data_IF_070017588269
#
_entry.id   IF_070017588269
#
_cell.length_a   1.000
_cell.length_b   1.000
_cell.length_c   1.000
_cell.angle_alpha   90.00
_cell.angle_beta   90.00
_cell.angle_gamma   90.00
#
_symmetry.space_group_name_H-M   'P 1'
#
loop_
_entity.id
_entity.type
_entity.pdbx_description
1 polymer ?
#
# COMPACT_ATOMS: atom_id res chain seq x y z
N UNK A 1 -28.88 -12.32 -2.15
CA UNK A 1 -27.13 -11.61 -1.65
C UNK A 1 -27.08 -11.00 -2.44
N UNK A 2 -26.48 -10.15 -1.77
CA UNK A 2 -25.68 -8.65 -2.31
C UNK A 2 -24.63 -9.61 -3.50
N UNK A 3 -24.29 -9.08 -4.31
CA UNK A 3 -22.75 -9.66 -5.30
C UNK A 3 -21.79 -8.58 -5.50
N UNK A 4 -21.01 -8.62 -4.52
CA UNK A 4 -19.88 -7.33 -4.78
C UNK A 4 -18.32 -8.38 -5.68
N UNK A 5 -18.61 -7.50 -6.87
CA UNK A 5 -16.79 -7.70 -7.15
C UNK A 5 -15.75 -6.85 -6.73
N UNK A 6 -14.35 -7.49 -6.54
CA UNK A 6 -13.25 -6.86 -5.94
C UNK A 6 -11.96 -6.83 -6.54
N UNK A 7 -11.65 -5.67 -7.15
CA UNK A 7 -10.83 -5.83 -7.90
C UNK A 7 -9.31 -5.57 -6.84
N UNK A 8 -8.47 -6.92 -7.35
CA UNK A 8 -7.55 -6.89 -6.01
C UNK A 8 -6.24 -7.05 -6.52
N UNK A 9 -5.28 -5.65 -6.11
CA UNK A 9 -3.86 -6.22 -6.50
C UNK A 9 -3.19 -7.43 -5.65
N UNK A 10 -3.74 -8.19 -5.09
CA UNK A 10 -3.11 -9.10 -4.05
C UNK A 10 -3.34 -10.47 -5.20
N UNK A 11 -3.99 -10.68 -5.56
CA UNK A 11 -3.58 -11.68 -6.84
C UNK A 11 -3.01 -11.53 -8.13
N UNK A 12 -2.26 -12.29 -8.40
CA UNK A 12 -1.27 -12.57 -9.59
C UNK A 12 0.08 -11.39 -9.02
N UNK A 13 -0.06 -10.86 -7.99
CA UNK A 13 1.06 -10.02 -7.97
C UNK A 13 2.54 -10.52 -7.46
N UNK A 14 3.43 -10.08 -7.98
CA UNK A 14 5.16 -10.73 -7.68
C UNK A 14 5.46 -9.52 -6.15
N UNK A 15 4.80 -8.96 -5.77
CA UNK A 15 4.62 -8.01 -4.73
C UNK A 15 3.49 -8.32 -3.76
N UNK A 16 4.35 -8.63 -2.42
CA UNK A 16 3.39 -9.40 -1.21
C UNK A 16 2.76 -7.91 -0.54
N UNK A 17 3.35 -6.66 -0.84
CA UNK A 17 2.67 -5.44 -0.32
C UNK A 17 1.34 -4.82 -1.14
N UNK A 18 0.64 -5.60 -2.07
CA UNK A 18 -0.33 -5.39 -2.26
C UNK A 18 -1.65 -6.42 -1.63
N UNK A 19 -1.08 -7.53 -1.18
CA UNK A 19 -2.12 -8.77 -0.38
C UNK A 19 -2.08 -7.46 1.41
N UNK A 20 -1.16 -6.88 1.64
CA UNK A 20 -1.46 -6.06 2.84
C UNK A 20 -2.25 -4.92 2.57
N UNK A 21 -2.23 -4.58 1.58
CA UNK A 21 -3.27 -3.47 1.04
C UNK A 21 -4.95 -3.78 0.89
N UNK A 22 -5.12 -4.81 0.43
CA UNK A 22 -5.72 -5.86 0.30
C UNK A 22 -6.80 -6.52 2.23
N UNK A 23 -5.77 -6.63 2.58
CA UNK A 23 -6.45 -7.23 3.63
C UNK A 23 -6.94 -5.92 4.74
N UNK A 24 -6.43 -4.58 4.40
CA UNK A 24 -7.04 -3.47 4.84
C UNK A 24 -8.33 -3.23 4.30
N UNK A 25 -8.14 -3.24 3.23
CA UNK A 25 -9.74 -3.21 2.50
C UNK A 25 -10.71 -3.91 2.59
N UNK A 26 -10.55 -5.22 3.14
CA UNK A 26 -11.15 -6.47 3.17
C UNK A 26 -11.82 -5.90 4.90
N UNK A 27 -10.85 -5.94 5.71
CA UNK A 27 -11.45 -5.49 6.99
C UNK A 27 -12.33 -4.36 7.14
N UNK A 28 -12.15 -3.09 6.34
CA UNK A 28 -12.58 -2.10 6.56
C UNK A 28 -14.25 -2.27 5.91
N UNK A 29 -14.76 -3.33 5.06
CA UNK A 29 -15.50 -3.39 3.83
C UNK A 29 -15.92 -4.83 4.66
N UNK A 30 -15.94 -5.45 5.67
CA UNK A 30 -16.31 -6.47 6.58
C UNK A 30 -18.49 -6.64 6.54
N UNK A 31 -18.48 -5.17 7.28
CA UNK A 31 -19.75 -5.36 7.71
C UNK A 31 -20.72 -5.91 6.17
N UNK A 32 -20.33 -5.32 5.07
CA UNK A 32 -21.21 -5.48 4.18
C UNK A 32 -20.41 -6.74 3.41
N UNK A 33 -19.57 -7.31 3.16
CA UNK A 33 -18.73 -8.43 2.95
C UNK A 33 -19.28 -9.78 3.33
N UNK A 34 -19.63 -9.89 4.27
CA UNK A 34 -19.57 -10.64 5.78
C UNK A 34 -21.41 -11.48 4.98
N UNK A 35 -22.35 -10.52 4.29
CA UNK A 35 -23.73 -11.12 4.02
C UNK A 35 -23.75 -11.04 2.41
N UNK A 36 -22.47 -10.82 1.57
CA UNK A 36 -22.88 -10.51 0.00
C UNK A 36 -21.48 -11.91 -0.69
N UNK A 37 -21.70 -11.99 -1.86
CA UNK A 37 -21.32 -13.12 -2.72
C UNK A 37 -19.97 -12.59 -3.03
N UNK A 38 -18.60 -12.74 -2.98
CA UNK A 38 -17.73 -11.86 -3.25
C UNK A 38 -16.76 -12.39 -4.57
N UNK A 39 -16.97 -11.39 -5.39
CA UNK A 39 -15.86 -12.05 -6.40
C UNK A 39 -14.27 -11.32 -6.87
N UNK A 40 -13.58 -11.89 -6.87
CA UNK A 40 -12.06 -10.89 -6.63
C UNK A 40 -11.65 -11.32 -7.80
N UNK A 41 -10.85 -10.05 -8.43
CA UNK A 41 -10.31 -10.82 -9.87
C UNK A 41 -9.24 -9.57 -9.63
N UNK A 42 -8.00 -9.90 -10.27
CA UNK A 42 -6.76 -9.13 -10.19
C UNK A 42 -6.76 -8.01 -11.06
N UNK A 43 -6.61 -6.98 -10.25
CA UNK A 43 -6.19 -5.49 -10.71
C UNK A 43 -5.28 -5.92 -12.26
N UNK A 44 -4.17 -6.29 -11.98
CA UNK A 44 -2.88 -6.49 -13.11
C UNK A 44 -2.92 -7.16 -13.92
N UNK A 45 -4.25 -8.05 -13.97
CA UNK A 45 -4.94 -9.67 -15.28
C UNK A 45 -5.68 -8.46 -16.35
N UNK A 46 -5.53 -8.64 -17.44
CA UNK A 46 -6.63 -8.31 -18.60
C UNK A 46 -7.94 -9.26 -18.49
N UNK A 47 -9.04 -8.17 -18.85
CA UNK A 47 -10.29 -8.44 -18.24
C UNK A 47 -10.67 -9.36 -19.54
N UNK A 48 -11.21 -10.49 -19.47
CA UNK A 48 -12.29 -11.72 -20.33
C UNK A 48 -13.30 -11.42 -20.01
N UNK A 49 -13.83 -12.08 -21.21
CA UNK A 49 -15.56 -12.17 -21.27
C UNK A 49 -16.15 -12.75 -20.00
N UNK A 50 -15.80 -14.06 -19.44
CA UNK A 50 -15.96 -14.71 -18.52
C UNK A 50 -16.20 -13.60 -16.87
N UNK A 51 -15.13 -13.01 -16.98
CA UNK A 51 -15.22 -11.70 -15.81
C UNK A 51 -16.41 -10.48 -16.12
N UNK A 52 -16.30 -9.85 -17.47
CA UNK A 52 -17.69 -9.53 -17.73
C UNK A 52 -18.71 -9.44 -17.54
N UNK A 53 -19.31 -10.76 -17.55
CA UNK A 53 -20.45 -10.82 -17.23
C UNK A 53 -20.77 -11.35 -16.13
N UNK A 54 -19.70 -11.42 -15.05
CA UNK A 54 -19.31 -11.08 -13.42
C UNK A 54 -20.03 -9.80 -13.13
N UNK A 55 -18.95 -8.88 -13.48
CA UNK A 55 -19.02 -7.59 -13.42
C UNK A 55 -20.60 -7.00 -13.64
N UNK A 56 -21.03 -7.73 -14.61
CA UNK A 56 -22.63 -6.93 -15.34
C UNK A 56 -23.63 -7.10 -14.34
N UNK A 57 -23.22 -7.98 -13.25
CA UNK A 57 -24.63 -8.39 -12.39
C UNK A 57 -23.69 -8.65 -10.84
N UNK A 58 -22.89 -7.47 -10.92
CA UNK A 58 -22.60 -6.71 -9.64
C UNK A 58 -23.39 -5.96 -8.94
N UNK A 59 -23.63 -6.18 -7.85
CA UNK A 59 -24.52 -4.57 -7.30
C UNK A 59 -23.09 -3.53 -6.90
N UNK A 60 -22.17 -3.86 -6.58
CA UNK A 60 -21.26 -3.35 -6.30
C UNK A 60 -19.87 -3.56 -6.54
N UNK A 61 -18.59 -2.73 -7.32
CA UNK A 61 -17.32 -2.95 -8.00
C UNK A 61 -16.96 -2.03 -7.04
N UNK A 62 -15.86 -2.66 -6.55
CA UNK A 62 -14.84 -1.96 -5.67
C UNK A 62 -12.66 -1.98 -6.18
N UNK A 63 -12.29 -1.20 -6.31
CA UNK A 63 -10.97 -0.98 -6.97
C UNK A 63 -10.01 -0.83 -5.62
N UNK A 64 -9.60 -1.81 -5.06
CA UNK A 64 -9.02 -1.70 -4.28
C UNK A 64 -7.25 -0.96 -4.71
N UNK A 65 -6.85 -0.52 -3.35
CA UNK A 65 -5.49 0.73 -3.65
C UNK A 65 -4.52 0.15 -4.77
N UNK A 66 -2.91 0.25 -3.84
CA UNK A 66 -2.07 0.14 -4.72
C UNK A 66 -1.90 1.58 -5.84
N UNK A 67 -0.77 1.55 -6.64
CA UNK A 67 -0.57 1.98 -7.39
C UNK A 67 -1.15 2.41 -9.09
N UNK A 68 -2.48 2.57 -9.54
CA UNK A 68 -3.57 1.99 -10.26
C UNK A 68 -3.03 3.28 -11.11
N UNK A 69 -3.33 4.41 -10.48
CA UNK A 69 -3.53 5.71 -11.44
C UNK A 69 -2.49 5.70 -12.48
N UNK A 70 -2.58 5.68 -13.66
CA UNK A 70 -1.36 6.14 -14.41
C UNK A 70 -1.77 7.23 -15.13
N UNK A 71 -1.06 8.40 -15.60
CA UNK A 71 -1.17 9.54 -16.36
C UNK A 71 -1.86 8.81 -18.16
N UNK A 72 -0.94 7.62 -18.37
CA UNK A 72 -1.04 7.55 -19.90
C UNK A 72 -1.78 5.95 -20.19
N UNK A 73 -3.20 5.68 -20.34
CA UNK A 73 -3.03 4.10 -20.58
C UNK A 73 -2.82 3.71 -21.74
N UNK A 74 -2.62 4.77 -22.90
CA UNK A 74 -2.22 3.78 -24.31
C UNK A 74 -0.95 3.42 -24.62
N UNK A 75 -0.06 3.74 -23.34
CA UNK A 75 1.45 3.49 -23.58
C UNK A 75 1.02 2.03 -23.63
N UNK A 76 1.85 1.24 -24.86
CA UNK A 76 2.16 -0.03 -25.24
C UNK A 76 4.15 -0.34 -24.23
N UNK A 77 4.34 0.72 -23.89
CA UNK A 77 5.75 0.77 -22.94
C UNK A 77 5.61 0.40 -21.53
N UNK A 78 3.62 0.19 -20.92
CA UNK A 78 4.37 0.20 -19.57
C UNK A 78 3.49 -0.91 -18.88
N UNK A 79 3.95 -1.42 -17.98
CA UNK A 79 2.95 -2.78 -17.23
C UNK A 79 2.32 -1.99 -16.67
N UNK A 80 0.91 -2.25 -17.14
CA UNK A 80 -0.27 -1.50 -16.13
C UNK A 80 -0.53 -2.16 -15.72
N UNK A 81 -0.24 -1.50 -14.13
CA UNK A 81 -1.38 -2.07 -13.33
C UNK A 81 -2.84 -2.54 -13.17
N UNK A 82 -3.62 -1.79 -13.93
CA UNK A 82 -4.91 -1.92 -14.45
C UNK A 82 -4.84 -2.01 -15.70
N UNK A 83 -4.96 -2.80 -16.84
CA UNK A 83 -4.90 -3.24 -18.03
C UNK A 83 -6.10 -2.80 -18.56
N UNK A 84 -7.07 -1.79 -18.38
CA UNK A 84 -8.34 -1.21 -18.94
C UNK A 84 -8.09 -0.41 -20.42
N UNK A 85 -9.25 -0.69 -21.29
CA UNK A 85 -9.53 0.27 -22.50
C UNK A 85 -11.30 0.35 -22.62
N UNK A 86 -11.17 0.71 -23.96
CA UNK A 86 -12.83 1.24 -23.93
C UNK A 86 -13.68 -0.16 -23.66
N UNK A 87 -13.37 -1.39 -24.52
CA UNK A 87 -14.43 -2.32 -24.46
C UNK A 87 -14.70 -2.84 -22.81
N UNK A 88 -13.42 -3.03 -22.30
CA UNK A 88 -13.37 -3.20 -20.52
C UNK A 88 -14.22 -2.13 -19.79
N UNK A 89 -13.96 -0.78 -20.49
CA UNK A 89 -14.28 0.22 -19.52
C UNK A 89 -16.25 0.13 -19.56
N UNK A 90 -16.41 -0.49 -20.55
CA UNK A 90 -18.21 -0.79 -20.47
C UNK A 90 -19.12 -1.68 -19.42
N UNK A 91 -18.21 -2.59 -19.42
CA UNK A 91 -18.48 -3.71 -18.41
C UNK A 91 -18.36 -3.43 -17.28
N UNK A 92 -16.90 -2.80 -17.05
CA UNK A 92 -16.78 -2.32 -15.22
C UNK A 92 -17.34 -1.33 -14.94
N UNK A 93 -18.12 -0.22 -15.55
CA UNK A 93 -18.53 1.04 -15.00
C UNK A 93 -20.00 0.17 -14.20
N UNK A 94 -20.72 1.14 -13.22
CA UNK A 94 -19.75 1.79 -11.82
C UNK A 94 -18.84 1.30 -11.35
N UNK A 95 -17.65 2.12 -10.96
CA UNK A 95 -16.38 1.11 -9.86
C UNK A 95 -16.28 1.92 -9.26
N UNK A 96 -16.03 1.90 -7.82
CA UNK A 96 -15.83 2.71 -6.43
C UNK A 96 -14.67 2.46 -6.40
N UNK A 97 -13.28 3.76 -6.52
CA UNK A 97 -12.11 3.36 -5.79
C UNK A 97 -11.81 3.51 -4.17
N UNK A 98 -10.84 2.29 -3.71
CA UNK A 98 -10.39 2.40 -2.40
C UNK A 98 -9.02 2.54 -2.16
N UNK A 99 -8.67 3.84 -1.41
CA UNK A 99 -7.32 3.92 -1.57
C UNK A 99 -6.32 3.95 -2.72
N UNK A 100 -6.69 3.95 -3.49
CA UNK A 100 -6.10 4.38 -4.58
C UNK A 100 -4.65 5.68 -4.65
N UNK A 101 -3.92 5.41 -5.45
CA UNK A 101 -2.72 6.24 -5.54
C UNK A 101 -2.34 6.04 -7.06
N UNK A 102 -1.81 7.47 -7.47
CA UNK A 102 -1.11 7.37 -8.39
C UNK A 102 0.21 6.76 -8.60
N UNK A 103 0.68 7.13 -9.52
CA UNK A 103 2.07 5.76 -10.25
C UNK A 103 3.79 6.94 -9.58
N UNK A 104 3.51 8.23 -10.07
CA UNK A 104 4.66 8.59 -9.88
C UNK A 104 4.86 10.54 -10.38
N UNK A 105 5.31 11.22 -9.68
CA UNK A 105 5.32 12.58 -10.12
C UNK A 105 5.26 13.05 -11.27
N UNK A 106 5.11 14.10 -11.91
CA UNK A 106 5.51 14.57 -12.83
C UNK A 106 4.22 13.69 -14.09
N UNK A 107 3.60 12.89 -13.36
CA UNK A 107 2.47 11.91 -14.82
C UNK A 107 1.81 13.07 -14.77
N UNK A 108 0.93 13.51 -16.48
CA UNK A 108 -0.26 13.91 -16.21
C UNK A 108 -1.31 12.93 -16.96
N UNK A 109 -2.44 13.01 -16.62
CA UNK A 109 -3.60 12.19 -17.23
C UNK A 109 -3.93 13.39 -18.15
N UNK A 110 -3.45 12.14 -19.35
CA UNK A 110 -3.97 12.79 -20.78
C UNK A 110 -5.33 12.53 -21.10
N UNK A 111 -5.88 12.93 -22.21
CA UNK A 111 -7.41 13.28 -22.46
C UNK A 111 -8.26 11.84 -22.58
N UNK A 112 -7.48 11.03 -23.14
CA UNK A 112 -7.70 9.55 -23.53
C UNK A 112 -8.46 8.57 -22.08
N UNK A 113 -6.94 8.98 -21.21
CA UNK A 113 -7.43 8.08 -19.89
C UNK A 113 -8.01 8.85 -19.00
N UNK A 114 -8.42 10.15 -19.06
CA UNK A 114 -9.28 10.90 -18.14
C UNK A 114 -10.78 10.24 -18.85
N UNK A 115 -11.26 10.20 -19.97
CA UNK A 115 -12.50 10.09 -20.62
C UNK A 115 -12.38 8.31 -19.82
N UNK A 116 -11.49 7.52 -20.07
CA UNK A 116 -12.24 5.67 -19.71
C UNK A 116 -12.20 6.50 -18.24
N UNK A 117 -11.35 6.65 -17.19
CA UNK A 117 -11.85 7.25 -15.77
C UNK A 117 -12.94 7.69 -15.62
N UNK A 118 -13.44 8.65 -15.89
CA UNK A 118 -14.57 9.50 -16.19
C UNK A 118 -15.95 8.29 -16.73
N UNK A 119 -15.82 7.14 -17.33
CA UNK A 119 -17.01 6.19 -17.94
C UNK A 119 -16.52 5.09 -17.00
N UNK A 120 -15.45 4.90 -16.14
CA UNK A 120 -15.75 4.13 -15.09
C UNK A 120 -15.95 4.09 -14.01
N UNK A 121 -15.56 5.52 -13.50
CA UNK A 121 -16.25 5.56 -11.78
C UNK A 121 -17.23 6.29 -12.09
N UNK A 122 -18.18 5.73 -10.87
CA UNK A 122 -18.96 5.99 -10.33
C UNK A 122 -19.04 7.71 -10.40
N UNK A 123 -20.52 8.23 -11.00
CA UNK A 123 -20.50 9.47 -10.17
C UNK A 123 -21.65 9.99 -9.14
N UNK A 124 -22.11 8.60 -8.61
CA UNK A 124 -22.83 9.14 -7.23
C UNK A 124 -21.86 8.16 -5.97
N UNK A 125 -20.80 7.46 -6.21
CA UNK A 125 -20.27 7.50 -5.13
C UNK A 125 -19.02 8.47 -4.91
N UNK A 126 -18.53 8.59 -3.52
CA UNK A 126 -17.18 9.09 -3.13
C UNK A 126 -16.43 8.19 -3.61
N UNK A 127 -14.98 8.69 -3.93
CA UNK A 127 -13.66 7.79 -4.60
C UNK A 127 -13.19 8.18 -3.56
N UNK A 128 -12.23 7.15 -2.37
CA UNK A 128 -11.22 7.23 -1.62
C UNK A 128 -9.68 6.70 -2.46
N UNK A 129 -8.76 7.96 -1.83
CA UNK A 129 -7.64 8.15 -2.62
C UNK A 129 -6.99 7.91 -1.11
N UNK A 130 -5.27 7.40 -1.42
CA UNK A 130 -4.30 6.84 -0.54
C UNK A 130 -4.01 8.48 -0.06
N UNK A 131 -3.55 9.71 -1.09
CA UNK A 131 -3.10 10.23 -0.68
C UNK A 131 -3.58 11.78 -1.35
N UNK A 132 -3.22 13.31 -1.05
CA UNK A 132 -3.62 14.40 -1.55
C UNK A 132 -3.19 14.64 -3.10
N UNK A 133 -1.47 14.05 -3.28
CA UNK A 133 -1.53 14.29 -4.59
C UNK A 133 -2.13 13.58 -5.51
N UNK A 134 -2.64 12.07 -4.85
CA UNK A 134 -3.63 11.56 -6.08
C UNK A 134 -5.36 12.02 -5.93
N UNK A 135 -5.50 12.69 -4.92
CA UNK A 135 -7.36 13.38 -4.80
C UNK A 135 -6.84 14.84 -6.21
N UNK A 136 -5.30 15.36 -5.85
CA UNK A 136 -5.14 16.55 -6.73
C UNK A 136 -5.27 16.56 -8.60
N UNK A 137 -4.58 15.11 -8.82
CA UNK A 137 -4.55 14.22 -10.28
C UNK A 137 -5.93 13.89 -11.05
N UNK A 138 -7.04 13.49 -9.58
CA UNK A 138 -7.92 13.07 -10.25
C UNK A 138 -9.01 14.17 -10.24
N UNK A 139 -9.03 15.57 -9.83
CA UNK A 139 -9.31 16.58 -9.73
C UNK A 139 -9.18 17.51 -11.10
N UNK A 140 -8.25 17.24 -11.29
CA UNK A 140 -7.68 18.01 -12.30
C UNK A 140 -7.78 18.07 -13.49
N UNK A 141 -8.47 16.33 -13.54
CA UNK A 141 -8.63 16.20 -14.69
C UNK A 141 -10.71 16.01 -14.70
N UNK A 142 -11.01 16.32 -13.93
CA UNK A 142 -12.68 16.44 -13.58
C UNK A 142 -13.78 15.75 -13.07
N UNK A 143 -12.72 14.55 -11.75
CA UNK A 143 -13.20 14.08 -11.15
C UNK A 143 -13.02 14.37 -10.08
N UNK A 144 -14.27 15.21 -9.27
CA UNK A 144 -14.86 16.06 -8.23
C UNK A 144 -15.01 15.17 -6.65
N UNK A 145 -15.48 14.00 -6.76
CA UNK A 145 -16.21 13.25 -5.57
C UNK A 145 -15.41 12.11 -5.36
N UNK A 146 -13.77 13.02 -5.27
CA UNK A 146 -12.83 12.27 -4.41
C UNK A 146 -12.14 12.52 -3.07
N UNK A 147 -12.00 11.88 -2.45
CA UNK A 147 -11.39 12.14 -1.14
C UNK A 147 -10.30 11.35 -0.66
N UNK A 148 -9.60 12.19 0.07
CA UNK A 148 -8.42 11.50 0.77
C UNK A 148 -8.38 11.01 2.15
N UNK A 149 -8.09 9.20 1.76
CA UNK A 149 -8.50 8.34 3.17
C UNK A 149 -7.50 7.87 3.78
N UNK A 150 -6.12 7.97 3.17
CA UNK A 150 -5.17 7.09 3.45
C UNK A 150 -5.37 6.25 3.01
N UNK A 151 -4.08 5.15 3.08
CA UNK A 151 -3.87 4.25 2.59
C UNK A 151 -4.74 2.84 3.52
N UNK A 152 -5.52 2.00 3.18
CA UNK A 152 -6.63 1.46 3.79
C UNK A 152 -5.16 0.19 5.09
N UNK A 153 -4.13 0.08 4.89
CA UNK A 153 -3.18 -0.29 5.54
C UNK A 153 -3.08 0.70 6.86
N UNK A 154 -3.65 1.75 6.68
CA UNK A 154 -3.68 2.66 8.04
C UNK A 154 -4.56 2.45 8.72
N UNK A 155 -5.61 2.07 8.03
CA UNK A 155 -7.15 2.74 8.77
C UNK A 155 -7.25 1.73 10.33
N UNK A 156 -5.96 0.76 10.87
CA UNK A 156 -6.33 0.03 12.10
C UNK A 156 -5.29 1.03 12.92
N UNK A 157 -4.77 2.13 12.34
CA UNK A 157 -3.74 2.81 13.43
C UNK A 157 -3.48 4.00 14.28
N UNK A 158 -4.93 3.84 14.59
CA UNK A 158 -5.37 4.56 16.06
C UNK A 158 -4.59 5.18 17.01
N UNK A 159 -4.84 6.28 17.61
CA UNK A 159 -3.56 6.90 18.70
C UNK A 159 -3.60 5.96 19.70
N UNK A 160 -4.26 5.07 19.86
CA UNK A 160 -4.18 3.55 21.20
C UNK A 160 -3.39 2.62 20.77
N UNK A 161 -3.26 2.41 19.07
CA UNK A 161 -2.64 1.32 18.94
C UNK A 161 -0.69 1.94 18.73
N UNK A 162 -1.15 3.03 18.34
CA UNK A 162 0.25 3.85 17.84
C UNK A 162 0.96 4.32 19.57
N UNK A 163 0.40 4.43 20.30
CA UNK A 163 1.00 4.53 21.35
C UNK A 163 1.68 3.22 22.59
N UNK A 164 1.37 1.91 21.35
CA UNK A 164 2.09 0.56 21.92
C UNK A 164 3.25 0.19 21.23
N UNK A 165 3.65 1.19 20.02
CA UNK A 165 4.83 0.90 19.35
C UNK A 165 5.83 1.51 20.26
N UNK A 166 6.74 0.55 20.33
CA UNK A 166 7.62 0.84 21.25
C UNK A 166 8.83 2.01 20.78
N UNK A 167 8.52 3.07 21.88
CA UNK A 167 9.30 4.40 21.57
C UNK A 167 11.24 4.44 20.89
N UNK A 168 11.81 3.35 21.83
CA UNK A 168 13.03 2.54 22.27
C UNK A 168 13.31 1.68 21.28
N UNK A 169 14.85 1.47 21.18
CA UNK A 169 15.05 0.79 19.64
C UNK A 169 15.09 -0.68 20.38
N UNK A 170 14.44 -1.64 19.25
CA UNK A 170 14.92 -2.84 19.83
C UNK A 170 16.45 -3.41 19.56
N UNK A 171 16.00 -4.92 20.04
CA UNK A 171 17.16 -5.45 20.08
C UNK A 171 17.61 -6.23 18.39
N UNK A 172 16.46 -6.35 18.00
CA UNK A 172 16.93 -7.02 16.64
C UNK A 172 16.26 -5.97 15.66
N UNK A 173 16.37 -6.42 14.03
CA UNK A 173 16.12 -5.48 12.89
C UNK A 173 15.12 -6.81 12.00
N UNK A 174 14.39 -6.24 11.44
CA UNK A 174 13.69 -7.16 9.93
C UNK A 174 14.06 -5.97 8.90
N UNK A 175 14.13 -6.16 7.75
CA UNK A 175 14.95 -5.21 7.07
C UNK A 175 13.85 -5.20 5.46
N UNK A 176 13.53 -4.79 4.58
CA UNK A 176 13.14 -4.90 3.59
C UNK A 176 13.80 -4.48 2.17
N UNK A 177 14.15 -4.80 0.88
CA UNK A 177 14.99 -4.03 0.16
C UNK A 177 13.51 -3.98 -1.23
N UNK A 178 14.23 -3.14 -2.08
CA UNK A 178 13.50 -2.79 -3.46
C UNK A 178 13.90 -3.20 -5.17
N UNK A 179 13.62 -4.54 -4.68
CA UNK A 179 14.21 -4.90 -6.42
C UNK A 179 14.28 -3.93 -7.46
N UNK A 180 12.75 -3.31 -8.08
CA UNK A 180 12.66 -2.40 -9.15
C UNK A 180 12.83 -1.43 -9.07
N UNK A 181 13.54 -0.70 -7.67
CA UNK A 181 14.24 0.42 -7.72
C UNK A 181 15.98 0.60 -7.13
N UNK A 182 16.54 -0.16 -7.23
CA UNK A 182 17.80 -0.51 -6.53
C UNK A 182 18.50 0.53 -6.30
N UNK A 183 19.59 1.30 -5.48
CA UNK A 183 20.35 2.09 -5.57
C UNK A 183 21.33 1.13 -4.21
N UNK A 184 22.87 0.55 -5.27
CA UNK A 184 23.72 -0.11 -4.25
C UNK A 184 24.10 0.38 -3.19
N UNK A 185 24.40 1.91 -3.61
CA UNK A 185 25.05 2.85 -2.49
C UNK A 185 24.67 2.94 -1.30
N UNK A 186 22.87 3.31 -1.48
CA UNK A 186 21.48 3.71 -0.41
C UNK A 186 21.97 2.09 0.12
N UNK A 187 21.41 1.11 -0.43
CA UNK A 187 20.93 -0.06 0.26
C UNK A 187 22.06 -0.96 0.97
N UNK A 188 23.47 -0.90 0.75
CA UNK A 188 24.76 -1.17 1.08
C UNK A 188 24.60 -0.64 2.58
N UNK A 189 24.40 1.03 2.32
CA UNK A 189 24.76 1.92 3.45
C UNK A 189 23.56 1.36 4.98
N UNK A 190 22.42 1.29 4.03
CA UNK A 190 21.62 0.59 5.14
C UNK A 190 21.63 -0.65 5.71
N UNK A 191 22.38 -2.19 5.72
CA UNK A 191 22.90 -2.97 5.69
C UNK A 191 23.80 -2.89 6.87
N UNK A 192 25.00 -1.65 6.25
CA UNK A 192 26.14 -1.16 7.59
C UNK A 192 26.02 -0.90 8.76
N UNK A 193 24.82 0.06 8.62
CA UNK A 193 23.96 0.52 9.74
C UNK A 193 23.34 -0.28 10.69
N UNK A 194 22.37 -0.85 9.95
CA UNK A 194 21.74 -2.19 10.62
C UNK A 194 22.59 -3.36 11.49
N UNK A 195 23.70 -3.60 10.36
CA UNK A 195 25.07 -4.89 11.11
C UNK A 195 25.40 -3.98 11.93
N UNK A 196 25.85 -2.80 12.70
CA UNK A 196 26.17 -1.79 13.50
C UNK A 196 25.26 -1.56 14.77
N UNK A 197 24.22 -1.52 14.63
CA UNK A 197 22.87 -1.28 15.62
C UNK A 197 22.09 -2.72 16.29
N UNK A 198 21.97 -3.28 15.66
CA UNK A 198 21.26 -4.72 16.14
C UNK A 198 21.68 -5.49 16.49
N UNK A 199 21.82 -6.66 17.01
CA UNK A 199 22.11 -7.92 17.46
C UNK A 199 21.96 -8.95 16.20
N UNK A 200 20.69 -9.32 16.20
CA UNK A 200 20.22 -9.93 14.55
C UNK A 200 19.76 -9.24 14.13
N UNK A 201 19.23 -9.59 12.30
CA UNK A 201 19.23 -8.90 10.92
C UNK A 201 18.53 -9.79 10.87
N UNK A 202 16.77 -9.56 9.98
CA UNK A 202 16.01 -10.36 9.50
C UNK A 202 15.98 -9.92 8.04
N UNK A 203 15.81 -10.78 7.25
CA UNK A 203 15.19 -10.30 5.60
C UNK A 203 13.77 -10.78 5.70
N UNK A 204 12.45 -9.90 5.00
CA UNK A 204 11.72 -10.32 4.60
C UNK A 204 11.45 -9.81 2.96
N UNK A 205 11.52 -10.72 1.98
CA UNK A 205 11.25 -11.28 0.62
C UNK A 205 10.11 -10.74 0.61
N UNK A 206 9.59 -9.68 0.50
CA UNK A 206 8.41 -8.88 -0.13
C UNK A 206 8.17 -8.93 -1.28
N UNK A 207 8.99 -8.63 -2.54
CA UNK A 207 8.84 -9.28 -4.01
C UNK A 207 9.66 -10.08 -4.49
N UNK A 208 9.54 -10.61 -5.59
CA UNK A 208 9.57 -11.49 -6.18
C UNK A 208 11.20 -11.60 -6.82
N UNK A 209 11.63 -10.88 -6.37
CA UNK A 209 13.42 -10.43 -6.89
C UNK A 209 14.64 -9.63 -5.79
N UNK A 210 13.67 -9.88 -4.47
CA UNK A 210 14.30 -8.52 -3.40
C UNK A 210 15.67 -9.64 -2.73
N UNK A 211 14.94 -10.83 -2.77
CA UNK A 211 16.55 -11.98 -2.75
C UNK A 211 17.38 -12.17 -3.52
N UNK A 212 17.28 -11.84 -4.79
CA UNK A 212 18.68 -11.70 -6.21
C UNK A 212 19.27 -10.78 -5.77
N UNK A 213 18.42 -9.18 -5.39
CA UNK A 213 18.58 -8.22 -5.33
C UNK A 213 19.58 -8.31 -4.25
N UNK A 214 19.51 -8.82 -2.70
CA UNK A 214 19.90 -8.85 -1.65
C UNK A 214 21.66 -9.56 -1.92
N UNK A 215 21.30 -10.35 -2.56
CA UNK A 215 22.48 -11.30 -3.23
C UNK A 215 24.04 -10.33 -3.85
N UNK A 216 23.46 -9.16 -3.98
CA UNK A 216 24.48 -8.22 -5.03
C UNK A 216 25.26 -7.26 -4.52
N UNK A 217 24.54 -7.77 -2.70
CA UNK A 217 24.88 -6.77 -1.68
C UNK A 217 26.55 -7.25 -0.87
N UNK A 218 27.05 -6.47 -0.13
CA UNK A 218 28.38 -6.85 1.08
C UNK A 218 27.49 -7.42 2.14
N UNK A 219 28.27 -8.24 2.80
CA UNK A 219 28.18 -8.53 4.51
C UNK A 219 26.82 -8.97 4.49
N UNK A 220 26.31 -9.56 3.80
CA UNK A 220 25.31 -10.40 3.99
C UNK A 220 25.01 -11.93 4.82
N UNK A 221 25.96 -12.59 4.82
CA UNK A 221 26.37 -14.44 5.39
C UNK A 221 25.06 -14.57 6.72
N UNK A 222 25.17 -13.52 7.48
CA UNK A 222 24.59 -13.44 9.09
C UNK A 222 22.80 -13.20 8.61
N UNK A 223 22.46 -12.69 7.69
CA UNK A 223 21.16 -12.20 7.43
C UNK A 223 20.01 -13.65 7.60
N UNK A 224 19.34 -13.69 8.20
CA UNK A 224 18.26 -14.71 8.42
C UNK A 224 16.91 -14.30 7.40
N UNK A 225 16.80 -15.19 6.67
CA UNK A 225 15.71 -15.11 5.33
C UNK A 225 14.09 -15.32 6.53
N UNK A 226 13.48 -14.77 6.32
CA UNK A 226 12.25 -14.92 6.49
C UNK A 226 11.14 -15.20 5.79
N UNK A 227 10.22 -16.20 6.09
CA UNK A 227 9.27 -16.98 4.78
C UNK A 227 8.96 -15.71 4.03
N UNK A 228 9.16 -16.11 2.60
CA UNK A 228 8.29 -14.94 2.18
C UNK A 228 6.87 -14.99 1.38
N UNK A 229 6.50 -15.20 2.38
CA UNK A 229 4.57 -15.35 2.60
C UNK A 229 4.47 -14.21 3.16
N UNK A 230 2.94 -13.60 3.45
CA UNK A 230 2.19 -12.74 4.32
C UNK A 230 2.33 -13.32 5.48
N UNK A 231 1.28 -14.60 5.41
CA UNK A 231 1.71 -15.28 6.82
C UNK A 231 2.52 -15.85 7.40
N UNK A 232 3.98 -15.93 6.83
CA UNK A 232 5.31 -16.07 7.30
C UNK A 232 5.67 -14.81 8.12
N UNK A 233 5.47 -13.84 7.08
CA UNK A 233 5.91 -12.28 7.66
C UNK A 233 5.01 -11.96 9.15
N UNK A 234 3.43 -12.52 9.05
CA UNK A 234 2.77 -12.07 9.98
C UNK A 234 3.19 -12.87 10.92
N UNK A 235 3.45 -14.07 11.19
CA UNK A 235 4.17 -15.25 11.81
C UNK A 235 5.03 -14.43 12.73
N UNK A 236 5.99 -13.97 11.96
CA UNK A 236 7.61 -13.71 12.36
C UNK A 236 7.05 -12.33 13.43
N UNK A 237 6.18 -11.38 13.10
CA UNK A 237 6.10 -9.74 13.87
C UNK A 237 5.04 -10.60 15.32
N UNK A 238 4.47 -11.63 14.72
CA UNK A 238 3.75 -11.81 16.08
C UNK A 238 4.45 -12.28 17.49
N UNK A 239 5.50 -13.58 17.01
CA UNK A 239 6.46 -14.07 17.93
C UNK A 239 7.60 -13.30 18.15
N UNK A 240 7.76 -12.55 17.23
CA UNK A 240 9.23 -11.81 18.10
C UNK A 240 8.66 -10.38 18.60
N UNK A 241 9.20 -10.21 19.70
CA UNK A 241 8.94 -9.20 20.77
C UNK A 241 9.65 -7.99 20.42
N UNK A 242 10.84 -8.14 20.59
CA UNK A 242 12.15 -7.04 20.55
C UNK A 242 12.68 -6.63 19.45
N UNK A 243 12.05 -6.24 17.97
CA UNK A 243 12.23 -5.78 17.13
C UNK A 243 11.77 -4.13 16.78
N UNK A 244 12.96 -3.92 15.60
CA UNK A 244 12.14 -3.16 14.76
C UNK A 244 12.14 -3.54 13.42
N UNK A 245 11.47 -2.77 12.66
CA UNK A 245 11.03 -2.66 11.06
C UNK A 245 12.01 -1.57 10.32
N UNK A 246 12.82 -1.70 9.91
CA UNK A 246 14.16 -0.52 8.70
C UNK A 246 14.04 -1.33 7.28
N UNK A 247 13.49 -0.50 6.40
CA UNK A 247 13.29 -0.74 5.14
C UNK A 247 12.60 -0.14 3.77
N UNK A 248 12.96 -0.47 2.74
CA UNK A 248 12.70 0.27 1.89
C UNK A 248 11.47 0.04 1.02
N UNK A 249 10.69 -0.87 1.59
CA UNK A 249 9.11 -1.38 1.19
C UNK A 249 8.48 -0.39 2.38
N UNK A 250 7.01 0.26 1.55
CA UNK A 250 6.47 0.85 2.43
C UNK A 250 4.90 -0.38 3.13
N UNK A 251 4.69 -0.86 2.26
CA UNK A 251 3.83 -2.16 2.76
C UNK A 251 4.19 -3.05 3.88
N UNK A 252 5.20 -3.44 3.81
CA UNK A 252 6.42 -4.07 4.98
C UNK A 252 6.27 -3.43 6.11
N UNK A 253 6.61 -1.74 5.91
CA UNK A 253 6.62 -1.33 7.72
C UNK A 253 5.21 -0.71 7.97
N UNK A 254 4.77 -0.54 6.92
CA UNK A 254 2.83 -0.86 7.48
C UNK A 254 2.25 -1.91 8.39
N UNK A 255 2.65 -2.99 8.14
CA UNK A 255 2.33 -4.54 8.20
C UNK A 255 3.06 -4.35 9.70
N UNK A 256 4.53 -4.13 9.48
CA UNK A 256 4.85 -4.06 11.36
C UNK A 256 4.40 -3.18 12.25
N UNK A 257 3.68 -1.89 11.68
CA UNK A 257 3.29 -0.66 12.72
C UNK A 257 1.66 -1.74 12.65
N UNK A 258 1.17 -2.60 12.25
CA UNK A 258 0.29 -3.22 12.32
C UNK A 258 0.39 -4.13 13.71
N UNK A 259 1.34 -4.54 13.82
CA UNK A 259 2.02 -5.63 14.43
C UNK A 259 2.24 -5.06 15.84
N UNK A 260 2.29 -3.57 15.45
CA UNK A 260 2.93 -2.95 16.88
C UNK A 260 4.31 -2.68 16.98
N UNK A 261 5.02 -2.84 16.33
CA UNK A 261 6.69 -2.78 15.83
C UNK A 261 6.79 -1.29 15.56
N UNK A 262 8.64 -0.71 16.04
CA UNK A 262 8.75 0.13 15.91
C UNK A 262 9.37 0.18 14.22
N UNK A 263 8.73 1.65 13.87
CA UNK A 263 9.27 1.03 12.24
C UNK A 263 9.86 2.35 11.80
N UNK A 264 10.84 2.18 10.80
CA UNK A 264 11.39 3.12 10.02
C UNK A 264 11.25 2.80 8.53
N UNK A 265 11.03 3.42 7.97
CA UNK A 265 10.34 3.32 6.26
C UNK A 265 11.45 4.04 5.61
N UNK A 266 12.61 3.72 4.48
CA UNK A 266 13.81 4.55 3.72
C UNK A 266 12.32 4.91 2.73
N UNK A 267 12.08 6.53 2.22
CA UNK A 267 11.39 6.80 1.56
C UNK A 267 11.99 6.69 0.37
N UNK A 268 12.20 5.50 -0.80
CA UNK A 268 12.74 5.61 -2.22
C UNK A 268 11.47 6.47 -3.29
N UNK A 269 10.30 6.78 -2.73
CA UNK A 269 9.15 7.08 -3.75
C UNK A 269 8.70 7.75 -3.30
N UNK A 270 7.32 7.78 -3.92
CA UNK A 270 6.47 9.00 -4.20
C UNK A 270 5.03 8.59 -2.53
N UNK A 271 5.22 6.94 -2.90
CA UNK A 271 3.67 6.67 -2.12
C UNK A 271 4.15 6.81 -0.24
N UNK A 272 5.30 6.62 0.20
CA UNK A 272 6.15 6.78 1.24
C UNK A 272 6.33 8.30 1.33
N UNK A 273 6.65 8.87 0.69
CA UNK A 273 6.92 10.65 0.77
C UNK A 273 6.07 11.27 1.04
N UNK A 274 4.74 11.12 0.22
CA UNK A 274 2.78 11.69 -0.04
C UNK A 274 2.45 10.75 1.46
N UNK A 275 2.44 10.28 2.30
CA UNK A 275 2.12 9.12 3.34
C UNK A 275 2.68 9.75 4.25
N UNK A 276 3.71 10.13 4.35
CA UNK A 276 4.58 10.82 5.54
C UNK A 276 3.80 12.16 6.12
N UNK A 277 4.14 12.90 4.49
CA UNK A 277 3.44 14.24 4.12
C UNK A 277 1.83 14.39 4.84
N UNK A 278 1.34 13.64 4.72
CA UNK A 278 -0.61 14.06 4.98
C UNK A 278 -0.62 13.30 6.24
N UNK A 279 0.37 12.29 6.48
CA UNK A 279 -0.27 11.27 8.04
C UNK A 279 0.76 11.18 9.08
N UNK A 280 2.36 11.58 8.59
CA UNK A 280 3.30 11.64 9.49
C UNK A 280 3.41 10.40 9.77
N UNK A 281 3.79 9.39 8.71
CA UNK A 281 4.01 8.09 8.74
C UNK A 281 5.51 7.90 9.16
N UNK A 282 5.77 7.17 9.97
CA UNK A 282 8.15 7.39 9.98
C UNK A 282 8.66 6.97 8.53
N UNK A 283 8.94 8.06 8.20
CA UNK A 283 9.60 8.06 7.20
C UNK A 283 10.71 8.72 7.25
N UNK A 284 12.19 8.26 6.95
CA UNK A 284 13.14 8.60 6.47
C UNK A 284 13.45 8.66 4.87
N UNK A 285 13.57 10.13 4.26
CA UNK A 285 14.02 10.52 3.25
C UNK A 285 15.16 9.95 2.54
N UNK A 286 15.57 9.48 1.21
CA UNK A 286 16.63 9.41 0.85
C UNK A 286 18.36 9.94 1.03
N UNK A 287 17.65 11.83 1.18
CA UNK A 287 18.53 12.31 1.05
C UNK A 287 19.10 12.78 3.00
N UNK A 288 18.49 11.83 3.98
CA UNK A 288 18.70 12.01 5.30
C UNK A 288 19.22 10.98 5.31
N UNK A 289 19.47 9.71 5.01
CA UNK A 289 20.07 8.89 5.11
C UNK A 289 21.14 8.43 6.37
N UNK A 290 22.02 9.61 6.17
CA UNK A 290 23.04 9.81 7.21
C UNK A 290 22.78 9.52 8.40
N UNK A 291 21.57 10.17 8.90
CA UNK A 291 21.06 10.35 10.23
C UNK A 291 19.96 8.66 10.65
N UNK A 292 20.59 7.82 9.77
CA UNK A 292 19.45 6.87 10.28
C UNK A 292 19.84 6.13 11.41
N UNK A 293 21.39 6.11 11.76
CA UNK A 293 22.44 5.72 12.69
C UNK A 293 21.50 6.81 14.36
N UNK A 294 21.07 8.14 14.33
CA UNK A 294 20.71 8.54 15.20
C UNK A 294 19.61 8.51 15.54
N UNK A 295 18.71 8.49 14.71
CA UNK A 295 16.98 8.25 13.93
C UNK A 295 16.67 6.47 14.89
N UNK A 296 17.61 5.52 14.69
CA UNK A 296 17.89 4.20 15.17
C UNK A 296 17.97 4.27 16.95
N UNK A 297 19.15 5.12 16.96
CA UNK A 297 19.22 5.20 18.46
C UNK A 297 18.30 6.35 19.56
N UNK A 298 17.67 7.05 18.84
CA UNK A 298 16.40 8.00 19.92
C UNK A 298 15.91 7.56 19.66
N UNK A 299 15.23 8.05 21.04
CA UNK A 299 13.73 7.87 21.26
C UNK A 299 12.45 8.82 20.79
N UNK A 300 11.59 8.37 20.63
CA UNK A 300 11.11 9.06 19.63
C UNK A 300 9.26 7.97 19.77
N UNK A 301 7.72 8.73 19.91
CA UNK A 301 6.64 8.05 19.58
C UNK A 301 6.59 7.61 18.22
N UNK A 302 5.66 6.59 17.79
CA UNK A 302 5.15 6.88 17.11
C UNK A 302 3.48 7.62 16.77
N UNK A 303 3.06 8.94 16.18
CA UNK A 303 2.36 9.39 16.02
C UNK A 303 1.78 9.50 14.74
N UNK A 304 1.04 9.15 13.78
CA UNK A 304 0.68 8.98 12.99
C UNK A 304 -0.92 9.80 12.99
N UNK A 305 -1.30 10.25 12.18
CA UNK A 305 -2.33 11.42 12.00
C UNK A 305 -3.93 10.67 11.34
N UNK A 306 -4.73 10.09 11.46
CA UNK A 306 -5.64 9.25 10.76
C UNK A 306 -6.34 10.45 10.24
N UNK A 307 -6.82 10.09 9.11
CA UNK A 307 -8.08 11.28 8.18
C UNK A 307 -9.26 10.43 8.53
N UNK A 308 -9.66 10.34 9.92
CA UNK A 308 -10.71 9.54 10.45
C UNK A 308 -12.59 10.24 9.73
N UNK A 309 -12.47 11.54 10.15
CA UNK A 309 -13.14 12.13 9.47
C UNK A 309 -13.70 11.66 7.79
N UNK A 310 -12.65 11.50 6.96
CA UNK A 310 -12.54 11.39 5.30
C UNK A 310 -13.02 10.16 5.18
N UNK A 311 -12.35 8.84 6.20
CA UNK A 311 -12.35 7.31 6.17
C UNK A 311 -13.96 7.43 6.69
N UNK A 312 -14.85 7.98 7.75
CA UNK A 312 -16.01 7.76 7.88
C UNK A 312 -17.01 8.29 7.45
N UNK A 313 -16.69 9.19 6.58
CA UNK A 313 -17.36 9.92 5.57
C UNK A 313 -17.35 8.91 4.58
N UNK A 314 -16.92 8.64 3.64
CA UNK A 314 -16.01 7.32 2.34
C UNK A 314 -17.25 5.73 2.98
N UNK A 315 -16.90 5.65 4.29
CA UNK A 315 -17.33 4.17 4.63
C UNK A 315 -19.12 4.60 4.76
N UNK A 316 -18.84 5.21 5.69
CA UNK A 316 -20.92 5.51 5.59
C UNK A 316 -21.96 5.66 4.66
N UNK A 317 -21.08 6.15 2.97
CA UNK A 317 -21.47 5.83 1.82
C UNK A 317 -22.43 4.35 1.66
N UNK A 318 -21.80 3.33 1.96
CA UNK A 318 -22.37 1.92 2.09
C UNK A 318 -23.24 1.39 3.44
N UNK A 319 -23.18 2.55 4.54
CA UNK A 319 -23.32 2.12 5.82
C UNK A 319 -22.62 1.17 6.56
N UNK A 320 -21.72 1.62 6.40
CA UNK A 320 -20.55 1.15 7.10
C UNK A 320 -19.81 2.13 8.21
N UNK A 321 -20.16 1.61 9.66
CA UNK A 321 -19.74 2.36 10.89
C UNK A 321 -17.93 2.09 11.04
N UNK A 322 -17.64 2.71 10.82
CA UNK A 322 -16.03 2.80 11.17
C UNK A 322 -15.84 3.31 12.51
N UNK A 323 -15.53 2.12 13.41
CA UNK A 323 -15.09 2.61 14.81
C UNK A 323 -13.39 2.69 14.70
N UNK A 324 -13.32 3.48 15.55
CA UNK A 324 -11.47 4.55 15.47
C UNK A 324 -10.81 3.75 16.88
N UNK A 325 -11.62 3.11 17.47
CA UNK A 325 -11.10 2.77 19.03
C UNK A 325 -11.26 1.41 19.70
#
# INVERSE_FOLDING_TARGET
>A
MKKIMLFEPGLSTDNLGDQIIVDGVKAAFKQIMDGAFIIEISTHMPIYNRHMKHCEKADLKIICGSNLLVGNLGSYLHFRQWPINLYTAQSLKPCVLVGVGAQKYGQHIGAYTAHIYKRILSSEFMHSVRDSFTEEQLRSVGINNVINTGCPTMWGLTSKKCSKVPSRKGKDVIFTLTDYKPDRKRDQYLIDVLRKEYEDIYFWVQGSRDYEYLKTLDNIESIKIVSPSLQGYDSFLENTKNIDYVGTRLHGGMRALQHEKRTIILGIDNRAIELNKDYNIPVIEQKNLSDLHNLINDTWGTEIKLPTEAIKKFLGQFGITYVSE
#
